data_IF_539339512906
#
_entry.id   IF_539339512906
#
_cell.length_a   1.000
_cell.length_b   1.000
_cell.length_c   1.000
_cell.angle_alpha   90.00
_cell.angle_beta   90.00
_cell.angle_gamma   90.00
#
_symmetry.space_group_name_H-M   'P 1'
#
loop_
_entity.id
_entity.type
_entity.pdbx_description
1 polymer ?
#
# COMPACT_ATOMS: atom_id res chain seq x y z
N UNK A 1 9.31 30.58 -7.31
CA UNK A 1 9.09 29.86 -6.34
C UNK A 1 9.99 28.44 -6.81
N UNK A 2 10.69 28.03 -6.04
CA UNK A 2 10.80 26.62 -6.74
C UNK A 2 9.42 25.18 -6.04
N UNK A 3 9.21 24.65 -6.92
CA UNK A 3 7.76 23.72 -6.54
C UNK A 3 8.33 22.64 -7.13
N UNK A 4 9.61 22.34 -7.56
CA UNK A 4 10.15 20.61 -7.72
C UNK A 4 11.43 20.49 -6.39
N UNK A 5 11.16 19.30 -6.39
CA UNK A 5 12.34 18.58 -5.00
C UNK A 5 12.47 17.31 -5.55
N UNK A 6 13.97 17.28 -5.73
CA UNK A 6 14.47 15.86 -5.53
C UNK A 6 15.06 15.18 -4.84
N UNK A 7 14.63 13.77 -4.25
CA UNK A 7 15.14 13.54 -3.04
C UNK A 7 15.75 11.99 -3.20
N UNK A 8 17.17 11.88 -2.54
CA UNK A 8 18.16 10.59 -2.77
C UNK A 8 18.16 9.89 -1.76
N UNK A 9 18.25 8.51 -1.55
CA UNK A 9 18.56 7.93 -0.39
C UNK A 9 19.20 6.20 -0.27
N UNK A 10 19.73 5.83 0.24
CA UNK A 10 20.30 4.37 0.63
C UNK A 10 20.05 4.63 2.31
N UNK A 11 19.63 3.01 2.43
CA UNK A 11 19.19 2.58 3.54
C UNK A 11 19.22 0.66 3.42
N UNK A 12 18.71 0.22 4.96
CA UNK A 12 18.74 -0.91 5.14
C UNK A 12 17.56 -1.60 5.77
N UNK A 13 16.91 -2.12 4.94
CA UNK A 13 15.61 -2.82 6.00
C UNK A 13 14.94 -4.39 6.13
N UNK A 14 14.91 -4.84 6.85
CA UNK A 14 15.00 -6.72 7.17
C UNK A 14 13.96 -6.71 6.06
N UNK A 15 13.44 -6.25 5.49
CA UNK A 15 12.18 -6.55 4.29
C UNK A 15 12.88 -6.78 3.00
N UNK A 16 13.35 -5.34 2.67
CA UNK A 16 14.24 -5.22 1.31
C UNK A 16 15.48 -5.43 1.14
N UNK A 17 16.19 -5.13 2.40
CA UNK A 17 17.70 -5.39 2.34
C UNK A 17 18.61 -4.28 2.69
N UNK A 18 19.69 -4.38 1.34
CA UNK A 18 20.12 -2.65 1.52
C UNK A 18 18.99 -2.23 0.11
N UNK A 19 18.76 -1.16 0.18
CA UNK A 19 18.01 -0.67 -0.84
C UNK A 19 18.88 0.88 -1.01
N UNK A 20 18.06 1.26 -2.23
CA UNK A 20 18.20 2.85 -3.18
C UNK A 20 17.15 3.29 -3.31
N UNK A 21 16.66 4.48 -2.48
CA UNK A 21 15.84 5.10 -3.03
C UNK A 21 15.84 6.63 -4.21
N UNK A 22 14.84 6.99 -5.14
CA UNK A 22 14.72 8.85 -5.28
C UNK A 22 13.55 8.92 -5.27
N UNK A 23 13.36 9.78 -5.21
CA UNK A 23 11.94 10.70 -5.53
C UNK A 23 12.10 12.37 -6.05
N UNK A 24 11.09 12.33 -6.95
CA UNK A 24 10.88 13.34 -7.73
C UNK A 24 9.90 13.99 -7.35
N UNK A 25 9.65 15.20 -6.96
CA UNK A 25 8.09 15.60 -6.50
C UNK A 25 8.39 17.38 -7.56
N UNK A 26 6.75 17.44 -8.10
CA UNK A 26 6.64 18.41 -8.73
C UNK A 26 5.33 19.41 -7.78
N UNK A 27 4.91 20.39 -7.44
CA UNK A 27 3.77 20.76 -6.86
C UNK A 27 2.90 21.26 -7.52
N UNK A 28 3.61 21.69 -8.66
CA UNK A 28 2.81 22.88 -9.77
C UNK A 28 2.82 22.58 -11.09
N UNK A 29 2.94 21.37 -11.46
CA UNK A 29 3.60 20.58 -12.87
C UNK A 29 2.49 21.71 -13.82
N UNK A 30 3.02 22.08 -15.05
CA UNK A 30 2.42 22.97 -16.07
C UNK A 30 2.10 24.14 -15.43
N UNK A 31 2.21 24.81 -14.43
CA UNK A 31 1.57 25.70 -13.55
C UNK A 31 -0.14 25.56 -13.23
N UNK A 32 -0.79 24.45 -13.32
CA UNK A 32 -1.96 24.20 -12.67
C UNK A 32 -2.27 23.33 -11.26
N UNK A 33 -1.49 23.44 -10.72
CA UNK A 33 -1.18 23.39 -9.15
C UNK A 33 -1.42 21.98 -8.85
N UNK A 34 -0.90 20.66 -10.32
CA UNK A 34 -0.74 19.68 -10.18
C UNK A 34 0.26 18.75 -9.31
N UNK A 35 0.49 18.02 -8.41
CA UNK A 35 1.57 17.31 -8.23
C UNK A 35 1.19 16.19 -8.10
N UNK A 36 3.11 15.92 -9.35
CA UNK A 36 3.22 14.64 -9.58
C UNK A 36 4.21 14.43 -8.86
N UNK A 37 4.61 12.90 -8.66
CA UNK A 37 5.41 12.77 -7.91
C UNK A 37 5.82 10.86 -8.49
N UNK A 38 7.04 10.83 -8.99
CA UNK A 38 8.29 9.60 -9.07
C UNK A 38 9.13 9.31 -8.28
N UNK A 39 8.60 8.03 -7.58
CA UNK A 39 9.18 7.04 -6.53
C UNK A 39 9.66 5.93 -6.93
N UNK A 40 11.04 6.10 -7.25
CA UNK A 40 11.89 4.47 -7.37
C UNK A 40 12.41 3.93 -6.61
N UNK A 41 12.42 2.98 -6.11
CA UNK A 41 12.94 2.02 -5.09
C UNK A 41 13.40 0.62 -5.51
N UNK A 42 14.87 0.59 -5.44
CA UNK A 42 15.85 -0.15 -5.76
C UNK A 42 16.72 -0.61 -4.68
N UNK A 43 15.48 -2.20 -4.31
CA UNK A 43 15.95 -3.10 -3.17
C UNK A 43 16.79 -4.29 -3.21
N UNK A 44 17.08 -4.97 -2.37
CA UNK A 44 18.18 -6.40 -3.19
C UNK A 44 16.43 -7.52 -2.79
N UNK A 45 15.57 -7.21 -2.20
CA UNK A 45 14.35 -8.24 -1.87
C UNK A 45 13.16 -6.98 -2.53
N UNK A 46 13.33 -5.83 -2.85
CA UNK A 46 12.06 -5.23 -3.58
C UNK A 46 12.75 -4.62 -4.61
N UNK A 47 12.19 -4.10 -5.65
CA UNK A 47 12.12 -2.92 -6.79
C UNK A 47 10.81 -2.48 -6.38
N UNK A 48 10.68 -1.14 -6.69
CA UNK A 48 9.07 -0.75 -6.98
C UNK A 48 9.77 0.66 -7.84
N UNK A 49 8.62 0.93 -8.72
CA UNK A 49 8.56 2.18 -9.96
C UNK A 49 6.74 3.16 -9.50
N UNK A 50 6.73 4.21 -9.04
CA UNK A 50 5.33 4.27 -8.55
C UNK A 50 5.60 5.55 -9.59
N UNK A 51 4.74 5.76 -9.91
CA UNK A 51 4.13 7.31 -10.46
C UNK A 51 2.80 7.53 -10.39
N UNK A 52 2.50 9.15 -9.63
CA UNK A 52 1.32 9.65 -9.48
C UNK A 52 1.10 11.11 -9.75
N UNK A 53 -0.01 10.96 -10.33
CA UNK A 53 -0.32 12.69 -10.53
C UNK A 53 -1.67 13.03 -9.56
N UNK A 54 -1.74 14.16 -8.83
CA UNK A 54 -2.67 15.02 -8.44
C UNK A 54 -3.30 15.59 -8.71
N UNK A 55 -4.72 16.61 -9.09
CA UNK A 55 -5.16 17.35 -9.46
C UNK A 55 -6.04 18.04 -7.67
N UNK A 56 -5.36 18.94 -6.94
CA UNK A 56 -5.86 19.30 -5.75
C UNK A 56 -7.98 19.68 -5.72
N UNK A 57 -8.17 20.30 -7.01
CA UNK A 57 -9.12 20.83 -7.20
C UNK A 57 -9.41 21.11 -8.97
N UNK A 58 -10.72 20.16 -9.32
CA UNK A 58 -10.89 19.80 -11.16
C UNK A 58 -11.66 21.52 -10.94
N UNK A 59 -11.12 22.09 -11.80
CA UNK A 59 -11.44 23.26 -12.69
C UNK A 59 -13.22 22.79 -12.93
N UNK A 60 -13.70 24.04 -12.21
CA UNK A 60 -14.75 24.34 -12.47
C UNK A 60 -15.87 23.57 -11.78
N UNK A 61 -15.43 22.64 -10.69
CA UNK A 61 -16.49 22.38 -9.59
C UNK A 61 -16.80 22.99 -8.35
N UNK A 62 -17.32 23.74 -8.10
CA UNK A 62 -17.91 24.07 -6.97
C UNK A 62 -17.33 23.27 -5.24
N UNK A 63 -17.53 21.78 -5.69
CA UNK A 63 -17.54 21.27 -4.46
C UNK A 63 -15.61 20.88 -4.08
N UNK A 64 -15.03 21.40 -4.70
CA UNK A 64 -13.45 21.26 -4.33
C UNK A 64 -13.05 19.70 -4.54
N UNK A 65 -13.49 18.91 -5.79
CA UNK A 65 -13.29 17.40 -5.51
C UNK A 65 -11.78 17.58 -6.09
N UNK A 66 -11.26 16.73 -5.36
CA UNK A 66 -9.98 16.49 -5.87
C UNK A 66 -9.95 15.18 -7.27
N UNK A 67 -9.01 15.35 -7.84
CA UNK A 67 -8.56 13.72 -8.71
C UNK A 67 -7.18 13.22 -8.35
N UNK A 68 -7.27 11.80 -8.35
CA UNK A 68 -5.71 11.28 -8.14
C UNK A 68 -5.45 10.16 -9.01
N UNK A 69 -4.46 9.83 -9.88
CA UNK A 69 -4.10 8.55 -10.67
C UNK A 69 -2.89 8.56 -10.16
N UNK A 70 -2.52 7.19 -10.18
CA UNK A 70 -0.96 6.19 -9.93
C UNK A 70 -0.83 5.38 -11.16
N UNK A 71 0.35 4.75 -11.25
CA UNK A 71 0.58 3.58 -12.40
C UNK A 71 1.60 2.76 -11.12
N UNK A 72 1.94 1.97 -11.21
CA UNK A 72 2.71 1.15 -10.74
C UNK A 72 3.28 -0.15 -11.21
N UNK A 73 4.61 -0.48 -11.01
CA UNK A 73 5.30 -2.04 -11.13
C UNK A 73 6.05 -1.85 -10.04
N UNK A 74 5.80 -2.80 -9.23
CA UNK A 74 6.60 -3.43 -8.18
C UNK A 74 6.94 -5.14 -8.21
N UNK A 75 8.06 -4.97 -7.95
CA UNK A 75 8.61 -6.62 -8.08
C UNK A 75 9.24 -7.11 -6.71
N UNK A 76 8.76 -8.00 -6.06
CA UNK A 76 8.75 -8.82 -4.65
C UNK A 76 9.04 -9.99 -4.55
N UNK A 77 9.99 -10.11 -3.40
CA UNK A 77 10.33 -11.63 -2.74
C UNK A 77 9.11 -11.49 -1.82
N UNK A 78 8.37 -12.74 -1.96
CA UNK A 78 7.21 -12.65 -0.97
C UNK A 78 7.78 -13.48 0.62
N UNK A 79 7.71 -12.57 1.70
CA UNK A 79 7.81 -12.84 2.98
C UNK A 79 6.84 -13.89 3.35
N UNK A 80 5.18 -13.34 3.23
CA UNK A 80 4.35 -14.26 3.66
C UNK A 80 4.31 -15.75 3.19
N UNK A 81 5.31 -15.92 2.23
CA UNK A 81 5.43 -17.57 1.72
C UNK A 81 6.59 -18.19 1.97
N UNK A 82 7.62 -17.29 3.01
CA UNK A 82 9.03 -18.30 3.55
C UNK A 82 8.71 -19.32 4.15
N UNK A 83 8.74 -20.10 3.58
CA UNK A 83 9.25 -21.88 4.64
C UNK A 83 9.97 -21.65 5.88
N UNK A 84 9.33 -22.29 6.86
CA UNK A 84 9.94 -21.94 8.08
C UNK A 84 11.11 -22.25 8.55
N UNK A 85 11.91 -23.49 7.12
CA UNK A 85 13.32 -24.51 7.41
C UNK A 85 14.46 -23.33 6.72
N UNK A 86 13.88 -22.57 5.36
CA UNK A 86 15.04 -21.81 4.54
C UNK A 86 14.12 -20.28 4.20
N UNK A 87 13.29 -19.82 4.32
CA UNK A 87 12.66 -18.76 3.95
C UNK A 87 12.74 -18.64 2.22
N UNK A 88 12.36 -19.65 1.91
CA UNK A 88 12.89 -19.45 0.05
C UNK A 88 11.65 -19.99 -0.69
N UNK A 89 11.33 -19.50 -1.55
CA UNK A 89 9.57 -20.65 -2.26
C UNK A 89 10.37 -20.66 -3.92
N UNK A 90 9.70 -21.88 -4.25
CA UNK A 90 10.41 -22.42 -5.01
C UNK A 90 9.37 -22.03 -6.43
N UNK A 91 9.42 -22.25 -7.54
CA UNK A 91 8.87 -22.27 -8.41
C UNK A 91 8.62 -24.01 -8.94
N UNK A 92 7.57 -24.22 -9.61
CA UNK A 92 7.36 -25.29 -9.71
C UNK A 92 7.49 -25.29 -11.30
N UNK A 93 8.26 -26.76 -10.73
CA UNK A 93 8.34 -27.62 -12.64
C UNK A 93 9.72 -27.40 -12.82
N UNK A 94 10.61 -26.98 -11.79
CA UNK A 94 12.46 -26.25 -12.12
C UNK A 94 12.66 -27.85 -11.86
N UNK A 95 12.50 -28.83 -12.39
CA UNK A 95 12.91 -30.87 -12.56
C UNK A 95 14.19 -30.43 -13.68
N UNK A 96 15.19 -29.71 -13.23
CA UNK A 96 16.76 -30.09 -13.47
C UNK A 96 17.21 -30.39 -12.40
N UNK A 97 17.42 -32.40 -13.27
CA UNK A 97 17.86 -33.25 -12.01
C UNK A 97 19.49 -32.45 -11.78
N UNK A 98 19.75 -31.71 -10.97
CA UNK A 98 20.58 -31.45 -10.31
C UNK A 98 20.58 -31.65 -8.84
N UNK A 99 20.61 -32.45 -8.26
CA UNK A 99 20.92 -31.97 -6.12
C UNK A 99 21.64 -31.28 -5.28
N UNK A 100 21.89 -29.76 -6.41
CA UNK A 100 22.54 -28.90 -5.97
C UNK A 100 21.34 -27.85 -5.25
N UNK A 101 20.99 -27.89 -3.83
CA UNK A 101 20.37 -26.38 -2.89
C UNK A 101 20.50 -25.51 -4.17
N UNK A 102 21.87 -25.06 -5.08
CA UNK A 102 21.75 -23.95 -5.20
C UNK A 102 21.50 -23.49 -6.64
N UNK A 103 20.55 -24.29 -7.09
CA UNK A 103 19.82 -24.39 -8.89
C UNK A 103 18.46 -24.15 -8.98
N UNK A 104 17.70 -23.62 -7.71
CA UNK A 104 16.36 -23.36 -7.13
C UNK A 104 16.06 -22.31 -7.19
N UNK A 105 15.48 -21.49 -8.31
CA UNK A 105 15.01 -20.38 -8.82
C UNK A 105 14.24 -19.76 -7.39
N UNK A 106 14.06 -18.16 -6.98
CA UNK A 106 13.53 -17.73 -6.49
C UNK A 106 12.14 -17.34 -6.67
N UNK A 107 10.85 -17.41 -6.42
CA UNK A 107 9.68 -16.61 -6.88
C UNK A 107 9.72 -15.13 -6.69
N UNK A 108 9.26 -14.41 -7.95
CA UNK A 108 9.53 -12.75 -7.68
C UNK A 108 7.79 -12.85 -7.76
N UNK A 109 6.77 -12.22 -7.14
CA UNK A 109 5.49 -11.85 -7.24
C UNK A 109 5.67 -10.33 -8.18
N UNK A 110 5.71 -9.87 -9.09
CA UNK A 110 5.53 -9.25 -9.92
C UNK A 110 4.29 -8.71 -10.20
N UNK A 111 3.88 -7.25 -9.67
CA UNK A 111 2.53 -6.60 -9.62
C UNK A 111 2.98 -5.43 -10.21
N UNK A 112 1.95 -5.38 -11.31
CA UNK A 112 1.35 -4.27 -12.34
C UNK A 112 0.12 -3.55 -12.14
N UNK A 113 -0.10 -2.08 -11.98
CA UNK A 113 -1.11 -1.98 -12.15
C UNK A 113 -1.51 -0.18 -11.96
N UNK A 114 -2.54 0.09 -11.48
CA UNK A 114 -2.62 1.74 -11.43
C UNK A 114 -4.25 1.82 -11.15
N UNK A 115 -4.51 2.57 -11.00
CA UNK A 115 -5.90 3.43 -10.49
C UNK A 115 -5.98 5.16 -10.64
N UNK A 116 -7.18 5.20 -10.17
CA UNK A 116 -7.88 6.60 -10.11
C UNK A 116 -9.06 6.80 -9.11
N UNK A 117 -8.56 7.79 -8.30
CA UNK A 117 -10.04 7.99 -7.77
C UNK A 117 -10.34 9.56 -7.54
N UNK A 118 -11.58 10.32 -7.19
CA UNK A 118 -11.70 11.07 -6.52
C UNK A 118 -12.34 11.68 -4.73
N UNK A 119 -12.35 12.41 -4.98
CA UNK A 119 -12.28 13.19 -2.56
C UNK A 119 -12.92 14.28 -3.08
N UNK A 120 -14.16 14.25 -1.90
CA UNK A 120 -14.86 15.39 -1.96
C UNK A 120 -15.21 15.71 -0.92
N UNK A 121 -14.70 16.97 0.05
CA UNK A 121 -15.08 17.40 1.24
C UNK A 121 -16.79 17.14 1.50
N UNK A 122 -17.21 17.20 2.33
CA UNK A 122 -18.84 17.66 2.99
C UNK A 122 -19.02 18.47 2.94
N UNK A 123 -18.68 19.45 2.67
CA UNK A 123 -19.05 21.08 2.86
C UNK A 123 -19.92 22.04 2.19
N UNK A 124 -21.14 20.99 1.67
CA UNK A 124 -21.82 21.59 0.06
C UNK A 124 -21.49 22.63 -0.45
N UNK A 125 -19.73 22.31 -0.64
CA UNK A 125 -19.63 24.16 -1.83
C UNK A 125 -19.06 24.92 -1.13
N UNK A 126 -19.33 25.15 0.14
CA UNK A 126 -18.79 26.43 0.97
C UNK A 126 -17.17 26.40 0.93
N UNK A 127 -16.49 27.41 -0.03
CA UNK A 127 -14.79 27.62 0.50
C UNK A 127 -15.25 28.16 1.35
N UNK A 128 -15.70 28.76 2.49
CA UNK A 128 -15.52 29.12 3.91
C UNK A 128 -15.63 28.07 5.18
N UNK A 129 -16.55 26.93 4.31
CA UNK A 129 -17.11 25.97 5.60
C UNK A 129 -15.90 24.45 5.67
N UNK A 130 -15.78 24.55 7.00
CA UNK A 130 -14.70 23.28 7.03
C UNK A 130 -15.40 22.41 6.82
N UNK A 131 -15.04 21.31 6.47
CA UNK A 131 -15.44 19.92 6.50
C UNK A 131 -15.30 19.21 7.06
N UNK A 132 -15.35 18.52 8.28
CA UNK A 132 -14.85 17.74 8.85
C UNK A 132 -14.87 15.98 8.33
N UNK A 133 -16.09 16.03 7.32
CA UNK A 133 -16.13 15.03 6.32
C UNK A 133 -15.61 14.86 4.90
N UNK A 134 -14.74 14.08 4.54
CA UNK A 134 -14.50 13.83 3.19
C UNK A 134 -14.86 12.16 2.23
N UNK A 135 -15.09 12.23 1.31
CA UNK A 135 -15.47 11.00 1.18
C UNK A 135 -14.98 10.59 -0.44
N UNK A 136 -14.32 9.74 -0.49
CA UNK A 136 -13.26 8.70 -1.96
C UNK A 136 -14.13 8.14 -2.34
N UNK A 137 -13.98 8.17 -4.16
CA UNK A 137 -14.47 6.86 -4.45
C UNK A 137 -13.32 6.73 -5.78
N UNK A 138 -13.22 5.31 -6.06
CA UNK A 138 -12.05 4.93 -7.12
C UNK A 138 -12.32 3.60 -7.74
N UNK A 139 -11.32 3.40 -8.70
CA UNK A 139 -11.10 2.14 -9.27
C UNK A 139 -9.61 1.66 -9.42
N UNK A 140 -9.20 0.72 -8.93
CA UNK A 140 -7.96 0.44 -8.90
C UNK A 140 -7.63 -0.74 -10.10
N UNK A 141 -7.08 -1.38 -10.92
CA UNK A 141 -6.50 -2.39 -11.67
C UNK A 141 -4.93 -2.96 -10.89
N UNK A 142 -5.02 -4.19 -10.99
CA UNK A 142 -3.82 -4.75 -10.68
C UNK A 142 -4.00 -5.81 -11.23
N UNK A 143 -2.83 -6.43 -12.35
CA UNK A 143 -1.99 -7.36 -12.69
C UNK A 143 -0.98 -8.13 -11.62
N UNK A 144 -1.08 -9.48 -11.18
CA UNK A 144 -0.13 -9.98 -10.65
C UNK A 144 0.49 -11.23 -10.98
N UNK A 145 1.62 -11.61 -10.99
CA UNK A 145 2.25 -12.56 -11.39
C UNK A 145 3.03 -12.77 -10.97
N UNK A 146 3.55 -14.37 -11.12
CA UNK A 146 4.67 -15.18 -9.78
C UNK A 146 5.64 -15.65 -11.74
N UNK A 147 6.65 -15.33 -11.27
CA UNK A 147 8.19 -15.09 -11.97
C UNK A 147 9.01 -15.65 -11.38
N UNK A 148 10.21 -16.78 -12.21
CA UNK A 148 10.91 -17.09 -11.83
C UNK A 148 12.44 -16.18 -11.91
N UNK A 149 12.93 -16.93 -12.00
CA UNK A 149 14.43 -15.73 -11.85
C UNK A 149 14.74 -15.21 -13.24
N UNK A 150 14.09 -16.15 -14.26
CA UNK A 150 14.28 -15.72 -15.69
C UNK A 150 13.69 -15.27 -15.83
N UNK A 151 12.32 -14.80 -15.29
CA UNK A 151 11.18 -13.42 -15.82
C UNK A 151 10.24 -14.82 -16.34
N UNK A 152 10.17 -15.93 -16.52
CA UNK A 152 9.18 -16.88 -16.77
C UNK A 152 7.81 -17.16 -15.46
N UNK A 153 6.53 -17.50 -16.36
CA UNK A 153 5.63 -17.24 -15.47
C UNK A 153 5.19 -18.70 -14.60
N UNK A 154 5.45 -19.03 -13.34
CA UNK A 154 5.59 -20.46 -13.06
C UNK A 154 4.66 -20.64 -11.66
N UNK A 155 3.56 -21.02 -11.37
CA UNK A 155 3.17 -21.58 -10.07
C UNK A 155 4.10 -21.70 -9.28
N UNK A 156 3.52 -21.76 -7.95
CA UNK A 156 4.93 -22.00 -6.44
C UNK A 156 4.38 -23.36 -5.79
N UNK A 157 5.21 -23.59 -5.06
CA UNK A 157 5.12 -24.69 -4.11
C UNK A 157 5.75 -24.69 -3.02
N UNK A 158 5.91 -25.15 -1.76
CA UNK A 158 7.03 -25.80 -0.65
C UNK A 158 7.18 -27.08 -1.00
N UNK A 159 8.63 -26.80 -1.04
CA UNK A 159 9.69 -27.97 -1.01
C UNK A 159 10.80 -28.63 0.15
N UNK A 160 9.99 -29.50 0.53
CA UNK A 160 10.91 -30.18 1.63
C UNK A 160 12.04 -30.42 1.59
N UNK A 161 13.29 -29.82 2.53
CA UNK A 161 14.43 -29.86 2.17
C UNK A 161 14.98 -30.96 2.10
N UNK A 162 13.98 -32.18 2.90
CA UNK A 162 14.77 -33.88 2.74
C UNK A 162 14.53 -34.73 1.27
N UNK A 163 13.12 -34.23 1.06
CA UNK A 163 12.50 -35.18 -0.12
C UNK A 163 13.15 -34.41 -1.38
N UNK A 164 13.03 -33.50 -1.35
CA UNK A 164 12.72 -32.27 -3.04
C UNK A 164 11.49 -32.70 -3.29
N UNK A 165 10.50 -33.48 -2.91
CA UNK A 165 9.14 -32.98 -3.36
C UNK A 165 8.43 -31.80 -3.29
N UNK A 166 7.66 -31.53 -3.57
CA UNK A 166 6.64 -30.80 -3.77
C UNK A 166 5.54 -30.70 -2.76
N UNK A 167 5.56 -30.36 -1.58
CA UNK A 167 4.21 -30.87 -0.32
C UNK A 167 3.12 -30.15 -1.23
N UNK A 168 3.32 -28.98 -1.35
CA UNK A 168 1.85 -28.27 -1.50
C UNK A 168 2.36 -27.25 -2.47
N UNK A 169 1.44 -27.07 -3.69
CA UNK A 169 1.17 -26.18 -4.42
C UNK A 169 0.33 -25.27 -4.34
N UNK A 170 0.92 -23.86 -4.64
CA UNK A 170 0.24 -22.65 -3.92
C UNK A 170 -0.35 -21.90 -5.10
N UNK A 171 -1.70 -21.98 -5.84
CA UNK A 171 -2.05 -20.77 -7.00
C UNK A 171 -2.49 -19.62 -6.42
N UNK A 172 -1.82 -18.80 -7.73
CA UNK A 172 -2.09 -17.32 -7.42
C UNK A 172 -3.00 -16.54 -8.00
N UNK A 173 -3.93 -17.20 -8.25
CA UNK A 173 -5.53 -17.88 -8.47
C UNK A 173 -6.78 -18.72 -7.84
N UNK A 174 -7.91 -18.61 -8.17
CA UNK A 174 -9.03 -20.01 -7.95
C UNK A 174 -8.11 -21.38 -9.09
N UNK A 175 -8.27 -22.23 -7.94
CA UNK A 175 -8.09 -23.28 -9.21
C UNK A 175 -9.06 -23.74 -10.09
N UNK A 176 -8.64 -23.14 -11.21
CA UNK A 176 -9.54 -23.48 -12.37
C UNK A 176 -10.46 -24.48 -12.35
N UNK A 177 -11.40 -24.48 -12.98
CA UNK A 177 -12.65 -25.43 -13.05
C UNK A 177 -12.05 -26.93 -13.79
N UNK A 178 -10.97 -26.56 -14.45
CA UNK A 178 -10.15 -27.52 -15.04
C UNK A 178 -8.77 -28.15 -14.18
N UNK A 179 -8.57 -27.49 -12.36
CA UNK A 179 -7.58 -27.97 -11.97
C UNK A 179 -6.33 -27.52 -12.39
N UNK A 180 -6.06 -26.34 -13.30
CA UNK A 180 -5.30 -25.67 -13.49
C UNK A 180 -4.66 -24.61 -12.24
N UNK A 181 -3.70 -24.52 -12.25
CA UNK A 181 -3.18 -23.68 -10.90
C UNK A 181 -2.21 -22.13 -12.21
N UNK A 182 -2.92 -20.80 -12.04
CA UNK A 182 -2.58 -20.03 -12.78
C UNK A 182 -1.33 -19.46 -12.04
N UNK A 183 -0.36 -18.66 -12.63
CA UNK A 183 0.53 -17.93 -11.94
C UNK A 183 0.45 -16.37 -12.57
N UNK A 184 -0.49 -16.06 -12.81
CA UNK A 184 -1.00 -14.94 -13.02
C UNK A 184 -2.43 -14.28 -12.55
N UNK A 185 -2.58 -13.11 -12.41
CA UNK A 185 -4.58 -12.58 -11.62
C UNK A 185 -4.09 -11.93 -11.95
N UNK A 186 -5.85 -10.88 -12.84
CA UNK A 186 -5.90 -9.99 -12.77
C UNK A 186 -7.22 -9.55 -11.81
N UNK A 187 -6.77 -8.31 -11.20
CA UNK A 187 -7.74 -8.00 -9.91
C UNK A 187 -8.19 -6.32 -10.27
N UNK A 188 -9.35 -6.49 -10.28
CA UNK A 188 -10.51 -5.22 -10.60
C UNK A 188 -10.97 -4.64 -9.51
N UNK A 189 -10.92 -3.33 -8.84
CA UNK A 189 -11.44 -3.33 -7.65
C UNK A 189 -12.15 -1.54 -7.75
N UNK A 190 -13.25 -1.32 -6.98
CA UNK A 190 -13.72 -0.19 -6.75
C UNK A 190 -13.85 0.08 -5.33
N UNK A 191 -13.03 1.14 -4.90
CA UNK A 191 -13.27 1.38 -3.98
C UNK A 191 -13.76 2.79 -3.14
N UNK A 192 -14.00 2.58 -2.11
CA UNK A 192 -14.87 3.78 -1.47
C UNK A 192 -14.57 4.02 0.10
N UNK A 193 -14.16 5.39 0.52
CA UNK A 193 -14.00 5.68 1.85
C UNK A 193 -14.62 6.84 2.51
N UNK A 194 -14.85 6.60 3.74
CA UNK A 194 -15.29 8.13 4.45
C UNK A 194 -14.37 8.62 5.38
N UNK A 195 -13.67 9.84 5.43
CA UNK A 195 -12.79 10.08 6.82
C UNK A 195 -13.34 11.42 7.32
N UNK A 196 -13.62 11.23 8.65
CA UNK A 196 -13.80 12.52 9.32
C UNK A 196 -12.56 12.85 10.35
N UNK A 197 -11.94 13.90 10.25
CA UNK A 197 -11.05 14.69 11.15
C UNK A 197 -11.78 16.16 11.75
N UNK A 198 -11.06 15.48 12.96
CA UNK A 198 -11.10 16.90 14.19
C UNK A 198 -10.13 17.01 14.39
N UNK A 199 -8.66 16.58 13.96
CA UNK A 199 -7.66 17.25 14.48
C UNK A 199 -7.50 19.22 14.25
N UNK A 200 -6.87 18.79 15.74
CA UNK A 200 -6.86 20.72 15.82
C UNK A 200 -5.74 21.23 14.86
N UNK A 201 -4.89 19.91 14.38
CA UNK A 201 -3.79 20.83 12.91
C UNK A 201 -3.80 19.28 12.05
N UNK A 202 -3.69 19.13 11.13
CA UNK A 202 -3.70 17.96 10.35
C UNK A 202 -2.04 17.64 10.05
N UNK A 203 -0.90 18.29 10.09
CA UNK A 203 0.47 18.21 10.38
C UNK A 203 1.37 17.89 11.46
N UNK A 204 0.47 18.55 12.29
CA UNK A 204 1.03 18.29 14.13
C UNK A 204 0.25 18.18 15.22
N UNK A 205 -0.65 16.96 15.29
CA UNK A 205 -1.77 17.29 15.66
C UNK A 205 -1.62 16.92 17.45
N UNK A 206 -2.26 17.70 18.04
CA UNK A 206 -1.98 17.54 19.60
C UNK A 206 -3.03 17.18 20.39
N UNK A 207 -4.34 17.58 19.61
CA UNK A 207 -5.87 17.33 20.14
C UNK A 207 -6.42 16.90 18.70
N UNK A 208 -7.91 16.12 19.41
CA UNK A 208 -8.65 15.78 18.55
C UNK A 208 -8.74 14.10 17.79
N UNK A 209 -9.61 13.64 17.00
CA UNK A 209 -9.49 12.56 16.54
C UNK A 209 -9.51 12.76 14.99
N UNK A 210 -9.42 11.36 14.50
CA UNK A 210 -9.72 11.22 13.26
C UNK A 210 -10.09 9.57 13.40
N UNK A 211 -11.21 9.80 12.14
CA UNK A 211 -11.55 8.21 12.00
C UNK A 211 -11.64 8.31 10.23
N UNK A 212 -11.11 7.15 9.92
CA UNK A 212 -11.40 6.95 8.34
C UNK A 212 -11.95 5.60 8.02
N UNK A 213 -12.80 4.86 7.57
CA UNK A 213 -13.66 3.84 7.01
C UNK A 213 -13.20 3.73 5.62
N UNK A 214 -13.36 2.70 5.49
CA UNK A 214 -12.64 2.04 3.97
C UNK A 214 -13.55 0.92 3.13
N UNK A 215 -13.95 0.37 2.02
CA UNK A 215 -14.53 -0.54 1.52
C UNK A 215 -13.79 -0.78 0.20
N UNK A 216 -12.97 -1.68 -0.20
CA UNK A 216 -12.45 -2.11 -1.72
C UNK A 216 -13.30 -3.37 -2.04
N UNK A 217 -13.88 -3.22 -3.02
CA UNK A 217 -14.64 -4.76 -3.61
C UNK A 217 -13.91 -4.82 -4.65
N UNK A 218 -13.36 -5.93 -4.78
CA UNK A 218 -12.50 -6.65 -5.94
C UNK A 218 -13.62 -7.33 -6.51
N UNK A 219 -13.78 -7.33 -7.83
CA UNK A 219 -14.50 -7.68 -8.70
C UNK A 219 -14.01 -8.75 -10.00
N UNK A 220 -14.42 -10.25 -9.91
CA UNK A 220 -13.99 -11.03 -11.05
C UNK A 220 -13.65 -10.64 -12.16
N UNK A 221 -12.75 -10.52 -13.03
CA UNK A 221 -12.27 -10.66 -14.43
C UNK A 221 -12.38 -11.56 -15.30
N UNK A 222 -13.14 -12.68 -15.35
CA UNK A 222 -13.20 -14.50 -16.25
C UNK A 222 -13.13 -14.99 -14.86
N UNK A 223 -12.67 -16.21 -15.18
CA UNK A 223 -13.53 -17.54 -14.36
C UNK A 223 -11.88 -17.77 -13.07
N UNK A 224 -11.18 -16.94 -13.34
CA UNK A 224 -9.75 -17.74 -12.34
C UNK A 224 -9.48 -15.95 -11.48
N UNK A 225 -10.68 -14.93 -11.59
CA UNK A 225 -9.93 -13.91 -10.60
C UNK A 225 -10.95 -13.91 -9.35
N UNK A 226 -10.44 -13.73 -8.40
CA UNK A 226 -11.20 -13.81 -6.87
C UNK A 226 -12.32 -12.68 -6.56
N UNK A 227 -13.34 -13.29 -6.19
CA UNK A 227 -14.05 -12.04 -5.64
C UNK A 227 -13.92 -12.07 -4.18
N UNK A 228 -13.90 -10.83 -3.77
CA UNK A 228 -13.70 -9.78 -1.90
C UNK A 228 -14.05 -9.01 -1.96
N UNK A 229 -14.53 -8.49 -0.47
CA UNK A 229 -14.29 -6.99 -0.03
C UNK A 229 -14.00 -7.21 0.75
N UNK A 230 -12.71 -5.98 0.90
CA UNK A 230 -12.06 -5.59 2.15
C UNK A 230 -12.47 -4.66 2.84
N UNK A 231 -12.62 -4.31 4.02
CA UNK A 231 -12.88 -3.26 5.02
C UNK A 231 -12.07 -3.00 5.92
N UNK A 232 -11.64 -2.09 5.60
CA UNK A 232 -10.79 -1.05 6.96
C UNK A 232 -11.26 0.01 7.81
N UNK A 233 -10.83 0.38 8.78
CA UNK A 233 -10.91 0.88 9.89
C UNK A 233 -10.04 1.27 10.77
N UNK A 234 -9.19 3.00 10.44
CA UNK A 234 -8.72 3.54 11.31
C UNK A 234 -9.29 4.51 12.76
N UNK A 235 -8.87 4.22 13.51
CA UNK A 235 -9.21 5.68 14.60
C UNK A 235 -8.10 5.94 14.98
N UNK A 236 -7.89 7.60 14.76
CA UNK A 236 -6.42 8.06 15.73
C UNK A 236 -7.04 9.19 16.46
N UNK A 237 -6.99 9.09 17.76
CA UNK A 237 -6.94 9.89 18.75
C UNK A 237 -5.71 10.51 19.44
N UNK A 238 -5.56 11.86 19.61
CA UNK A 238 -4.76 12.50 20.25
C UNK A 238 -5.43 13.30 21.23
N UNK A 239 -4.53 12.99 22.26
CA UNK A 239 -4.67 13.68 24.09
C UNK A 239 -3.88 14.67 24.02
N UNK A 240 -3.87 15.58 24.59
CA UNK A 240 -2.75 16.51 24.73
C UNK A 240 -2.00 16.84 26.23
N UNK A 241 -0.99 16.10 26.40
CA UNK A 241 -0.20 15.68 28.06
C UNK A 241 0.56 16.81 28.42
N UNK A 242 1.08 16.92 29.46
CA UNK A 242 2.49 17.54 30.43
C UNK A 242 2.85 16.74 30.91
N UNK A 243 3.43 15.64 30.07
CA UNK A 243 4.50 14.49 31.15
C UNK A 243 5.83 15.16 31.72
N UNK A 244 6.58 16.01 31.13
CA UNK A 244 7.88 16.22 31.07
C UNK A 244 7.57 17.79 30.79
N UNK A 245 8.68 18.46 32.18
CA UNK A 245 9.02 20.04 32.20
C UNK A 245 10.43 19.88 31.56
N UNK A 246 10.84 19.86 30.23
CA UNK A 246 11.98 19.43 29.46
C UNK A 246 12.40 21.05 29.51
N UNK A 247 11.49 22.04 28.36
CA UNK A 247 12.21 23.42 27.95
C UNK A 247 10.91 23.90 29.27
N UNK A 248 11.66 25.26 29.22
CA UNK A 248 11.10 26.74 29.67
C UNK A 248 9.88 27.21 29.59
N UNK A 249 8.89 26.66 28.64
CA UNK A 249 7.25 26.80 27.88
C UNK A 249 6.75 25.49 28.39
N UNK A 250 7.40 24.51 28.59
CA UNK A 250 6.69 23.81 29.33
C UNK A 250 6.71 23.44 30.84
N UNK A 251 7.56 24.28 31.72
CA UNK A 251 7.63 24.70 33.12
C UNK A 251 6.47 25.62 33.20
N UNK A 252 6.43 26.54 32.72
CA UNK A 252 5.39 28.24 32.39
C UNK A 252 4.41 27.71 32.19
N UNK A 253 3.82 27.07 31.48
CA UNK A 253 2.49 26.63 30.88
C UNK A 253 1.48 25.39 31.70
N UNK A 254 0.78 25.60 32.33
CA UNK A 254 -0.15 24.39 32.70
C UNK A 254 -0.96 23.70 31.88
N UNK A 255 -1.17 24.40 30.43
CA UNK A 255 -1.57 23.74 29.56
C UNK A 255 -1.42 23.60 28.25
N UNK A 256 -1.47 22.47 27.88
CA UNK A 256 -0.66 22.30 26.36
C UNK A 256 -0.48 23.35 25.31
N UNK A 257 0.40 23.83 24.95
CA UNK A 257 0.43 25.09 23.61
C UNK A 257 1.45 24.90 22.81
N UNK A 258 1.72 25.71 22.03
CA UNK A 258 2.90 25.87 20.96
C UNK A 258 4.01 26.03 21.56
N UNK A 259 4.12 26.36 23.17
CA UNK A 259 5.68 26.12 23.35
C UNK A 259 5.49 25.23 24.48
N UNK A 260 4.75 23.89 24.39
CA UNK A 260 4.48 22.76 25.25
C UNK A 260 3.99 22.10 24.23
N UNK A 261 4.04 21.76 22.93
CA UNK A 261 3.72 20.52 22.15
C UNK A 261 3.42 19.10 22.25
N UNK A 262 3.10 19.05 23.71
CA UNK A 262 3.50 17.19 24.23
C UNK A 262 2.03 16.36 24.38
N UNK A 263 1.81 15.66 23.42
CA UNK A 263 0.96 14.68 22.83
C UNK A 263 1.24 13.06 23.14
N UNK A 264 0.27 12.55 23.42
CA UNK A 264 -0.19 10.84 23.55
C UNK A 264 -0.91 10.63 22.56
N UNK A 265 -0.15 10.08 21.30
CA UNK A 265 -0.98 9.41 19.89
C UNK A 265 -1.54 8.21 20.07
N UNK A 266 -3.08 7.49 20.15
CA UNK A 266 -3.29 6.20 19.84
C UNK A 266 -3.91 6.34 18.93
N UNK A 267 -3.80 4.79 18.18
CA UNK A 267 -3.88 4.68 16.57
C UNK A 267 -4.35 2.75 16.68
N UNK A 268 -5.80 2.94 16.38
CA UNK A 268 -6.27 1.60 16.61
C UNK A 268 -6.80 1.28 14.95
N UNK A 269 -6.19 0.34 14.16
CA UNK A 269 -6.72 -0.32 12.82
C UNK A 269 -7.20 -1.71 13.04
N UNK A 270 -8.59 -2.06 12.20
CA UNK A 270 -8.95 -2.76 12.41
C UNK A 270 -9.41 -3.12 10.67
N UNK A 271 -9.64 -4.13 10.13
CA UNK A 271 -10.01 -4.68 9.12
C UNK A 271 -10.71 -6.20 8.68
N UNK A 272 -11.06 -6.27 8.17
CA UNK A 272 -11.88 -7.97 7.65
C UNK A 272 -11.84 -7.88 6.16
N UNK A 273 -11.64 -9.29 5.79
CA UNK A 273 -12.13 -9.68 4.53
C UNK A 273 -13.53 -10.69 4.49
N UNK A 274 -14.38 -10.66 3.14
CA UNK A 274 -15.39 -11.09 2.84
C UNK A 274 -15.19 -11.87 1.99
N UNK A 275 -15.47 -13.30 1.24
CA UNK A 275 -15.26 -13.87 0.08
C UNK A 275 -13.91 -14.27 -0.32
N UNK A 276 -13.72 -14.44 -1.38
CA UNK A 276 -12.69 -15.80 -1.96
C UNK A 276 -10.89 -14.80 -1.98
N UNK A 277 -10.43 -14.68 -0.64
CA UNK A 277 -9.02 -13.97 -0.49
C UNK A 277 -7.74 -14.93 -1.07
N UNK A 278 -7.25 -14.20 -2.01
CA UNK A 278 -5.38 -14.62 -2.72
C UNK A 278 -4.97 -14.48 -1.58
N UNK A 279 -3.79 -15.79 -1.14
CA UNK A 279 -3.18 -15.17 -0.01
C UNK A 279 -1.89 -13.74 0.03
N UNK A 280 -2.33 -13.46 -1.36
CA UNK A 280 -1.04 -11.93 -1.72
C UNK A 280 -2.06 -10.98 -0.73
N UNK A 281 -3.03 -11.18 -0.62
CA UNK A 281 -3.90 -9.96 -0.34
C UNK A 281 -4.21 -9.84 1.39
N UNK A 282 -3.71 -11.15 1.93
CA UNK A 282 -4.29 -11.17 3.23
C UNK A 282 -3.37 -9.64 4.25
N UNK A 283 -4.01 -9.94 5.03
CA UNK A 283 -4.03 -8.79 5.94
C UNK A 283 -2.24 -9.28 6.83
N UNK A 284 -1.19 -8.85 6.32
CA UNK A 284 -0.28 -9.25 7.75
C UNK A 284 -0.22 -8.34 8.54
N UNK A 285 0.53 -8.88 9.88
CA UNK A 285 0.36 -7.96 11.21
C UNK A 285 1.91 -8.12 11.18
N UNK A 286 2.85 -7.41 11.44
CA UNK A 286 4.26 -7.31 11.73
C UNK A 286 4.61 -6.32 12.42
#
# INVERSE_FOLDING_TARGET
QRTGSLTGGLGYSNSSGIFAQMGLQETNALGRAWATNINLNFGEYSTTYNFSLSDPWIKGDKYKTSFRTNVFLSRDYPQEFKSENNGKIYAVGDDTESNSADSLSSIVLEKTGGGFSFSRPLNGGDPFKDSKWRVLAGMNFKKVKMIDSDGNKKPYGDRTPTTGNINEIICIGYTATDGSCPAENTLVSVIGSASRNNLNNPINPTSGNKLTLGSEQFISMGNDSPTFNRLRATYAYFIPTKLINLTKGCKSSKVVNSDCPQTIGLEFKAGTIFGDLPPYEAFCMG
#
